data_IF_174600993471
#
_entry.id   IF_174600993471
#
_cell.length_a   1.000
_cell.length_b   1.000
_cell.length_c   1.000
_cell.angle_alpha   90.00
_cell.angle_beta   90.00
_cell.angle_gamma   90.00
#
_symmetry.space_group_name_H-M   'P 1'
#
loop_
_entity.id
_entity.type
_entity.pdbx_description
1 polymer ?
#
# COMPACT_ATOMS: atom_id res chain seq x y z
N UNK A 1 32.83 16.05 61.53
CA UNK A 1 32.47 16.02 59.91
C UNK A 1 31.19 15.34 59.83
N UNK A 2 30.20 16.09 59.55
CA UNK A 2 30.46 16.25 57.89
C UNK A 2 29.81 14.95 57.29
N UNK A 3 28.77 14.92 56.95
CA UNK A 3 27.51 14.44 55.90
C UNK A 3 26.37 15.00 55.86
N UNK A 4 25.78 15.67 55.47
CA UNK A 4 23.89 15.50 54.71
C UNK A 4 24.69 15.95 53.19
N UNK A 5 23.04 15.73 52.36
CA UNK A 5 22.00 15.31 52.70
C UNK A 5 20.99 14.65 52.06
N UNK A 6 19.61 14.82 51.35
CA UNK A 6 18.82 15.40 51.82
C UNK A 6 16.77 14.89 51.44
N UNK A 7 15.87 15.39 51.67
CA UNK A 7 14.72 14.89 52.05
C UNK A 7 14.42 15.08 50.27
N UNK A 8 13.86 14.63 49.72
CA UNK A 8 12.39 14.73 48.34
C UNK A 8 11.58 14.33 48.47
N UNK A 9 10.74 13.15 49.06
CA UNK A 9 9.45 12.17 48.41
C UNK A 9 7.67 13.40 48.30
N UNK A 10 8.15 13.65 46.95
CA UNK A 10 7.07 14.58 47.13
C UNK A 10 6.92 14.18 45.25
N UNK A 11 5.60 13.71 44.83
CA UNK A 11 4.91 13.63 42.92
C UNK A 11 6.10 13.82 42.03
N UNK A 12 6.01 12.39 41.54
CA UNK A 12 7.04 12.04 40.79
C UNK A 12 6.44 10.81 39.58
N UNK A 13 5.37 10.30 40.27
CA UNK A 13 5.05 9.22 39.86
C UNK A 13 3.99 9.56 38.98
N UNK A 14 3.38 10.47 38.58
CA UNK A 14 1.84 10.72 37.57
C UNK A 14 2.28 11.75 36.58
N UNK A 15 4.00 11.93 36.00
CA UNK A 15 4.32 12.61 35.26
C UNK A 15 4.91 12.17 34.23
N UNK A 16 4.84 10.58 34.31
CA UNK A 16 6.66 9.96 33.46
C UNK A 16 5.59 8.52 32.49
N UNK A 17 3.89 9.10 32.91
CA UNK A 17 3.31 7.44 31.76
C UNK A 17 2.71 8.20 30.89
N UNK A 18 2.32 9.81 30.86
CA UNK A 18 1.63 10.60 29.49
C UNK A 18 2.43 11.00 28.70
N UNK A 19 3.48 10.25 28.64
CA UNK A 19 4.39 10.95 27.26
C UNK A 19 5.63 9.70 26.59
N UNK A 20 5.11 8.57 26.77
CA UNK A 20 5.61 7.48 25.87
C UNK A 20 4.76 7.01 24.52
N UNK A 21 5.17 7.95 23.70
CA UNK A 21 4.63 7.88 21.57
C UNK A 21 3.01 7.73 21.83
N UNK A 22 2.67 9.23 21.87
CA UNK A 22 2.39 9.58 20.70
C UNK A 22 2.37 9.48 19.16
N UNK A 23 2.27 7.71 18.60
CA UNK A 23 2.67 7.70 17.76
C UNK A 23 2.25 8.55 16.88
N UNK A 24 3.00 9.09 16.05
CA UNK A 24 2.39 10.27 14.47
C UNK A 24 2.05 9.03 13.43
N UNK A 25 0.96 8.03 14.11
CA UNK A 25 0.79 7.26 12.49
C UNK A 25 -0.06 8.11 12.04
N UNK A 26 0.29 8.02 10.75
CA UNK A 26 -0.97 8.94 9.58
C UNK A 26 -2.20 8.53 10.09
N UNK A 27 -3.74 9.47 9.81
CA UNK A 27 -4.95 9.09 10.12
C UNK A 27 -4.91 7.93 9.15
N UNK A 28 -5.30 6.96 9.95
CA UNK A 28 -5.97 5.27 9.32
C UNK A 28 -7.35 5.84 9.69
N UNK A 29 -8.47 5.87 8.59
CA UNK A 29 -9.62 5.59 8.98
C UNK A 29 -10.45 4.67 7.89
N UNK A 30 -11.62 4.66 8.27
CA UNK A 30 -12.36 3.57 7.37
C UNK A 30 -12.17 2.21 7.67
N UNK A 31 -11.05 1.72 7.60
CA UNK A 31 -10.63 0.32 7.70
C UNK A 31 -9.45 0.41 8.77
N UNK A 32 -9.78 -0.12 9.54
CA UNK A 32 -8.67 0.48 10.89
C UNK A 32 -8.31 -1.07 11.20
N UNK A 33 -6.85 -1.44 11.12
CA UNK A 33 -5.96 -2.70 11.08
C UNK A 33 -5.10 -1.85 11.94
N UNK A 34 -4.53 -2.26 13.26
CA UNK A 34 -3.45 -1.60 13.86
C UNK A 34 -2.17 -1.98 13.75
N UNK A 35 -1.90 -2.95 12.09
CA UNK A 35 -0.67 -3.31 12.04
C UNK A 35 -0.24 -2.88 10.39
N UNK A 36 -1.50 -1.61 10.16
CA UNK A 36 -1.07 -0.81 9.07
C UNK A 36 -1.05 0.12 9.44
N UNK A 37 0.47 0.78 8.70
CA UNK A 37 0.56 2.14 9.14
C UNK A 37 1.23 2.98 8.00
N UNK A 38 0.58 4.05 7.59
CA UNK A 38 0.76 4.59 6.51
C UNK A 38 1.61 6.20 7.44
N UNK A 39 2.37 5.96 5.70
CA UNK A 39 3.55 7.53 5.79
C UNK A 39 2.67 8.84 5.60
N UNK A 40 3.03 9.56 5.36
CA UNK A 40 2.52 11.39 5.60
C UNK A 40 2.02 11.10 3.92
N UNK A 41 0.70 11.57 3.50
CA UNK A 41 0.24 11.70 2.30
C UNK A 41 0.12 13.34 1.90
N UNK A 42 0.42 13.56 0.76
CA UNK A 42 0.35 12.93 -0.51
C UNK A 42 1.90 11.92 -0.59
N UNK A 43 0.85 10.84 -1.12
CA UNK A 43 2.71 9.95 -1.64
C UNK A 43 2.94 10.13 -3.10
N UNK A 44 4.49 9.60 -3.62
CA UNK A 44 4.19 9.58 -5.20
C UNK A 44 3.47 8.33 -5.72
N UNK A 45 2.93 8.92 -6.64
CA UNK A 45 2.26 8.18 -7.36
C UNK A 45 2.19 6.48 -7.81
N UNK A 46 3.46 6.34 -7.79
CA UNK A 46 4.07 5.25 -8.19
C UNK A 46 4.10 4.42 -7.08
N UNK A 47 4.44 5.21 -6.00
CA UNK A 47 4.36 4.10 -4.13
C UNK A 47 3.15 4.09 -3.88
N UNK A 48 2.21 4.51 -4.50
CA UNK A 48 0.68 4.91 -4.04
C UNK A 48 0.30 3.29 -5.16
N UNK A 49 0.29 3.40 -6.09
CA UNK A 49 0.00 1.92 -7.39
C UNK A 49 0.54 1.01 -6.85
N UNK A 50 1.85 0.70 -6.04
CA UNK A 50 2.16 -0.42 -5.88
C UNK A 50 1.61 -1.05 -4.32
N UNK A 51 1.08 0.51 -3.55
CA UNK A 51 0.68 0.06 -2.23
C UNK A 51 -0.84 -0.34 -2.37
N UNK A 52 -1.35 0.45 -3.11
CA UNK A 52 -3.19 -0.08 -3.60
C UNK A 52 -2.86 -1.56 -4.31
N UNK A 53 -2.41 -1.48 -5.04
CA UNK A 53 -2.43 -3.23 -5.94
C UNK A 53 -1.75 -4.17 -4.58
N UNK A 54 -1.04 -4.02 -4.03
CA UNK A 54 -0.95 -4.60 -3.50
C UNK A 54 -1.97 -5.34 -2.36
N UNK A 55 -2.80 -4.07 -1.41
CA UNK A 55 -3.83 -4.14 -0.99
C UNK A 55 -5.02 -4.84 -1.58
N UNK A 56 -4.86 -4.54 -2.67
CA UNK A 56 -6.23 -5.48 -3.78
C UNK A 56 -5.91 -6.85 -4.10
N UNK A 57 -4.59 -7.19 -4.47
CA UNK A 57 -4.30 -8.78 -3.94
C UNK A 57 -4.73 -9.14 -3.11
N UNK A 58 -4.51 -8.42 -1.51
CA UNK A 58 -4.87 -9.42 -0.59
C UNK A 58 -6.18 -10.01 -0.95
N UNK A 59 -7.71 -9.29 -1.47
CA UNK A 59 -8.68 -9.84 -1.55
C UNK A 59 -8.67 -10.91 -2.09
N UNK A 60 -7.74 -11.35 -3.47
CA UNK A 60 -7.85 -12.30 -4.29
C UNK A 60 -7.51 -13.76 -3.44
N UNK A 61 -7.80 -15.12 -3.77
CA UNK A 61 -7.38 -16.02 -3.19
C UNK A 61 -6.64 -16.65 -4.43
N UNK A 62 -5.48 -16.95 -4.40
CA UNK A 62 -4.65 -17.78 -5.15
C UNK A 62 -4.90 -19.14 -5.83
N UNK A 63 -4.92 -19.67 -6.71
CA UNK A 63 -5.24 -20.27 -7.96
C UNK A 63 -4.70 -21.50 -7.36
N UNK A 64 -4.74 -22.65 -7.55
CA UNK A 64 -4.39 -23.57 -7.28
C UNK A 64 -3.30 -24.22 -7.56
N UNK A 65 -2.45 -24.15 -6.79
CA UNK A 65 -0.25 -24.37 -7.26
C UNK A 65 0.15 -22.44 -7.69
N UNK A 66 -0.69 -21.82 -7.19
CA UNK A 66 -0.12 -20.26 -7.12
C UNK A 66 0.25 -20.16 -5.90
N UNK A 67 1.40 -19.80 -5.62
CA UNK A 67 2.06 -19.50 -4.34
C UNK A 67 1.23 -17.99 -3.73
N UNK A 68 1.03 -17.82 -2.51
CA UNK A 68 0.26 -16.72 -1.76
C UNK A 68 1.63 -15.59 -1.42
N UNK A 69 1.48 -14.78 -1.83
CA UNK A 69 1.77 -13.55 -1.34
C UNK A 69 2.62 -13.24 -0.06
N UNK A 70 3.67 -13.16 0.59
CA UNK A 70 4.13 -13.03 1.64
C UNK A 70 3.19 -12.09 2.45
N UNK A 71 2.63 -11.10 1.65
CA UNK A 71 1.63 -9.58 2.68
C UNK A 71 0.42 -10.60 2.64
N UNK A 72 -0.42 -11.28 1.63
CA UNK A 72 -1.23 -11.96 2.40
C UNK A 72 -1.34 -13.02 3.09
N UNK A 73 0.11 -13.76 3.24
CA UNK A 73 0.04 -14.98 4.38
C UNK A 73 0.24 -13.98 5.76
N UNK A 74 0.57 -13.14 5.86
CA UNK A 74 0.75 -12.07 7.05
C UNK A 74 -0.54 -11.61 7.53
N UNK A 75 -1.91 -11.75 6.84
CA UNK A 75 -3.23 -10.96 7.16
C UNK A 75 -3.69 -12.48 7.38
N UNK A 76 -3.49 -13.10 6.79
CA UNK A 76 -4.00 -14.99 7.31
C UNK A 76 -3.65 -15.11 8.51
N UNK A 77 -2.46 -15.29 8.82
CA UNK A 77 -1.90 -15.38 10.31
C UNK A 77 -2.27 -15.06 11.19
N UNK A 78 -2.11 -13.42 10.96
CA UNK A 78 -2.98 -12.03 11.38
C UNK A 78 -4.40 -12.65 12.51
N UNK A 79 -5.50 -13.38 11.05
CA UNK A 79 -6.49 -13.47 11.51
C UNK A 79 -6.89 -14.68 11.83
N UNK A 80 -5.78 -15.96 12.04
CA UNK A 80 -5.69 -16.91 12.69
C UNK A 80 -5.28 -17.06 14.15
N UNK A 81 -4.40 -15.87 14.37
CA UNK A 81 -3.90 -15.51 15.74
C UNK A 81 -5.52 -14.73 16.39
N UNK A 82 -6.13 -13.49 16.14
CA UNK A 82 -7.58 -13.39 16.43
C UNK A 82 -8.27 -14.78 16.61
N UNK A 83 -8.32 -15.15 15.84
CA UNK A 83 -9.44 -16.26 16.01
C UNK A 83 -9.01 -17.51 17.23
N UNK A 84 -7.92 -17.81 16.90
CA UNK A 84 -7.60 -18.61 18.28
C UNK A 84 -7.44 -17.91 19.60
N UNK A 85 -6.94 -16.76 19.62
CA UNK A 85 -7.32 -16.29 20.97
C UNK A 85 -8.64 -15.63 21.08
N UNK A 86 -9.56 -15.75 20.74
CA UNK A 86 -10.98 -15.92 20.57
C UNK A 86 -11.74 -17.16 21.54
N UNK A 87 -11.00 -18.15 21.16
CA UNK A 87 -11.32 -19.05 21.51
C UNK A 87 -10.64 -19.27 23.11
N UNK A 88 -9.97 -18.57 23.36
CA UNK A 88 -8.77 -18.89 24.53
C UNK A 88 -9.64 -17.81 25.50
N UNK A 89 -9.95 -16.29 25.31
CA UNK A 89 -10.57 -15.28 25.93
C UNK A 89 -11.20 -14.56 25.29
N UNK A 90 -12.31 -13.69 25.74
CA UNK A 90 -13.18 -12.49 25.35
C UNK A 90 -11.65 -11.34 24.65
N UNK A 91 -11.68 -10.99 23.27
CA UNK A 91 -11.20 -10.50 22.52
C UNK A 91 -11.82 -8.75 23.31
N UNK A 92 -9.94 -7.94 22.91
CA UNK A 92 -10.27 -6.63 22.95
C UNK A 92 -10.96 -5.92 22.10
N UNK A 93 -11.21 -4.60 22.38
CA UNK A 93 -11.89 -3.78 21.27
C UNK A 93 -10.98 -3.75 20.23
N UNK A 94 -9.97 -3.74 20.23
CA UNK A 94 -8.98 -3.06 18.97
C UNK A 94 -8.90 -4.57 18.31
N UNK A 95 -8.52 -5.97 19.38
CA UNK A 95 -8.54 -7.04 18.39
C UNK A 95 -9.70 -7.37 17.88
N UNK A 96 -10.91 -7.01 17.76
CA UNK A 96 -12.17 -7.21 17.16
C UNK A 96 -12.02 -5.95 16.31
N UNK A 97 -11.53 -4.76 16.33
CA UNK A 97 -11.53 -3.76 15.02
C UNK A 97 -11.12 -5.02 14.05
N UNK A 98 -9.34 -5.04 14.51
CA UNK A 98 -8.50 -5.65 13.32
C UNK A 98 -9.07 -7.02 12.89
N UNK A 99 -9.71 -7.85 13.50
CA UNK A 99 -10.30 -9.06 13.13
C UNK A 99 -11.19 -8.62 12.12
N UNK A 100 -12.41 -7.20 12.17
CA UNK A 100 -12.75 -7.03 11.40
C UNK A 100 -12.44 -6.32 9.69
N UNK A 101 -11.32 -5.52 10.12
CA UNK A 101 -10.47 -5.15 9.34
C UNK A 101 -9.98 -5.89 8.20
N UNK A 102 -9.39 -7.25 8.83
CA UNK A 102 -8.50 -8.52 8.14
C UNK A 102 -9.72 -9.15 7.35
N UNK A 103 -11.00 -9.10 7.66
CA UNK A 103 -11.97 -9.60 7.20
C UNK A 103 -12.51 -9.09 5.52
N UNK A 104 -12.27 -8.02 6.22
CA UNK A 104 -13.02 -7.01 5.02
C UNK A 104 -11.93 -6.86 3.96
N UNK A 105 -10.40 -6.89 4.46
CA UNK A 105 -9.06 -6.56 3.14
C UNK A 105 -9.08 -7.85 2.91
N UNK A 106 -9.22 -9.57 3.48
CA UNK A 106 -9.25 -10.50 2.72
C UNK A 106 -10.30 -11.20 1.85
N UNK A 107 -11.46 -9.91 1.57
CA UNK A 107 -12.66 -10.57 0.87
C UNK A 107 -14.23 -11.10 1.47
N UNK A 108 -13.93 -11.40 2.48
CA UNK A 108 -15.56 -11.66 3.33
C UNK A 108 -16.00 -10.95 4.15
N UNK A 109 -16.51 -9.82 3.39
CA UNK A 109 -17.39 -8.98 3.96
C UNK A 109 -18.03 -9.29 5.01
N UNK A 110 -19.42 -10.32 4.46
CA UNK A 110 -20.29 -11.04 5.42
C UNK A 110 -19.75 -11.98 6.59
N UNK A 111 -18.38 -12.45 6.69
CA UNK A 111 -17.96 -12.64 8.12
C UNK A 111 -18.04 -11.38 8.88
N UNK A 112 -16.63 -10.12 8.54
CA UNK A 112 -16.48 -8.95 8.83
C UNK A 112 -18.28 -8.72 9.72
N UNK A 113 -19.29 -8.68 8.94
CA UNK A 113 -20.14 -7.97 9.34
C UNK A 113 -20.55 -8.87 10.91
N UNK A 114 -20.80 -9.82 10.24
CA UNK A 114 -20.86 -11.02 11.98
C UNK A 114 -20.38 -10.46 13.03
N UNK A 115 -18.99 -10.88 12.70
CA UNK A 115 -17.85 -10.60 13.62
C UNK A 115 -18.00 -8.85 14.50
N UNK A 116 -18.33 -8.09 13.62
CA UNK A 116 -18.09 -6.37 13.76
C UNK A 116 -19.43 -6.09 15.10
N UNK A 117 -20.96 -6.81 14.08
CA UNK A 117 -21.94 -6.76 14.79
C UNK A 117 -22.11 -6.86 16.60
N UNK A 118 -21.24 -8.24 16.52
CA UNK A 118 -20.96 -9.00 17.63
C UNK A 118 -20.18 -8.33 18.65
N UNK A 119 -18.97 -7.21 18.01
CA UNK A 119 -18.24 -6.45 18.44
C UNK A 119 -18.87 -4.83 19.14
N UNK A 120 -19.53 -4.54 18.33
CA UNK A 120 -20.58 -3.60 18.48
C UNK A 120 -21.34 -3.72 19.79
N UNK A 121 -22.05 -3.85 19.83
CA UNK A 121 -22.86 -4.48 20.81
C UNK A 121 -22.55 -5.03 22.38
N UNK A 122 -21.22 -5.36 22.36
CA UNK A 122 -20.19 -5.28 23.47
C UNK A 122 -19.31 -4.38 23.97
N UNK A 123 -19.02 -3.53 22.53
CA UNK A 123 -18.27 -2.60 23.11
C UNK A 123 -18.63 -1.20 21.63
N UNK A 124 -20.08 -0.72 22.37
CA UNK A 124 -20.61 0.07 21.42
C UNK A 124 -20.17 1.91 21.15
N UNK A 125 -18.49 2.10 21.99
CA UNK A 125 -18.37 3.23 22.39
C UNK A 125 -17.36 3.02 21.57
N UNK A 126 -16.77 2.16 20.96
CA UNK A 126 -15.41 1.99 19.87
C UNK A 126 -15.29 2.91 18.60
N UNK A 127 -15.11 3.57 18.12
CA UNK A 127 -15.20 4.35 16.64
C UNK A 127 -14.32 3.40 15.69
N UNK A 128 -13.61 2.71 16.07
CA UNK A 128 -13.30 1.76 15.04
C UNK A 128 -13.60 0.32 14.84
N UNK A 129 -14.31 -0.06 15.50
CA UNK A 129 -15.24 -0.78 15.56
C UNK A 129 -16.42 -0.53 14.81
N UNK A 130 -16.57 0.55 14.91
CA UNK A 130 -18.22 1.38 14.11
C UNK A 130 -17.75 1.49 12.47
N UNK A 131 -16.58 2.22 12.87
CA UNK A 131 -15.80 2.74 10.89
C UNK A 131 -15.42 1.42 10.56
N UNK A 132 -14.78 0.47 10.82
CA UNK A 132 -15.41 -1.21 10.40
C UNK A 132 -16.26 -1.44 9.95
N UNK A 133 -17.45 -2.03 10.91
CA UNK A 133 -18.93 -1.91 10.26
C UNK A 133 -19.47 -1.14 9.47
N UNK A 134 -19.28 0.25 9.38
CA UNK A 134 -19.79 0.65 8.18
C UNK A 134 -18.99 0.36 6.61
N UNK A 135 -17.86 0.44 6.68
CA UNK A 135 -17.21 -0.07 5.74
C UNK A 135 -17.36 -1.63 5.13
N UNK A 136 -18.19 -2.41 6.13
CA UNK A 136 -18.49 -3.65 5.42
C UNK A 136 -19.89 -3.60 4.61
N UNK A 137 -20.42 -3.08 5.56
CA UNK A 137 -22.20 -2.64 5.02
C UNK A 137 -21.60 -1.76 3.29
N UNK A 138 -20.70 -0.77 3.51
CA UNK A 138 -20.16 -0.14 2.08
C UNK A 138 -19.86 -1.34 0.93
N UNK A 139 -19.27 -2.22 1.18
CA UNK A 139 -18.55 -3.54 0.64
C UNK A 139 -19.79 -4.33 -0.12
N UNK A 140 -20.45 -4.36 0.95
CA UNK A 140 -21.51 -5.13 0.90
C UNK A 140 -23.02 -4.11 0.00
N UNK A 141 -22.54 -3.14 -0.58
CA UNK A 141 -23.35 -2.24 -1.07
C UNK A 141 -24.84 -1.81 -0.13
N UNK A 142 -25.14 -1.96 0.95
CA UNK A 142 -26.41 -1.44 1.66
C UNK A 142 -25.74 0.01 2.68
N UNK A 143 -25.65 0.83 1.67
CA UNK A 143 -25.24 1.69 1.66
C UNK A 143 -26.10 2.83 2.62
N UNK A 144 -27.48 2.38 2.69
CA UNK A 144 -28.16 3.64 3.89
C UNK A 144 -27.79 2.49 5.25
N UNK A 145 -27.34 1.56 5.53
CA UNK A 145 -26.63 0.92 6.91
C UNK A 145 -24.87 1.66 6.85
N UNK A 146 -24.66 1.76 5.95
CA UNK A 146 -23.11 2.03 6.13
C UNK A 146 -23.30 3.75 6.48
N UNK A 147 -24.01 4.43 5.77
CA UNK A 147 -24.42 6.08 6.37
C UNK A 147 -25.11 5.96 7.63
N UNK A 148 -25.56 5.36 8.10
CA UNK A 148 -26.27 5.09 9.75
C UNK A 148 -24.69 4.62 10.83
N UNK A 149 -24.38 4.09 10.38
CA UNK A 149 -23.17 3.67 11.12
C UNK A 149 -21.99 4.30 11.09
N UNK A 150 -21.57 5.22 9.84
CA UNK A 150 -20.47 5.77 9.87
C UNK A 150 -20.62 7.47 10.45
N UNK A 151 -22.26 8.00 10.43
CA UNK A 151 -22.40 9.03 11.31
C UNK A 151 -22.16 8.20 12.87
N UNK A 152 -22.45 7.42 13.35
CA UNK A 152 -21.93 7.28 14.60
C UNK A 152 -20.22 6.89 14.95
N UNK A 153 -19.59 6.49 13.97
CA UNK A 153 -18.22 6.24 13.69
C UNK A 153 -17.76 8.14 14.08
N UNK A 154 -18.44 9.17 13.54
CA UNK A 154 -17.40 10.12 13.42
C UNK A 154 -18.05 10.98 14.76
N UNK A 155 -19.27 10.60 15.16
CA UNK A 155 -19.33 11.60 16.86
C UNK A 155 -18.46 10.44 17.87
N UNK A 156 -18.14 9.43 17.64
CA UNK A 156 -17.26 9.33 18.61
C UNK A 156 -15.79 9.11 17.89
N UNK A 157 -15.62 9.72 16.88
CA UNK A 157 -14.14 9.90 16.47
C UNK A 157 -12.86 10.85 17.24
N UNK A 158 -11.85 10.23 17.92
CA UNK A 158 -11.04 11.12 18.48
C UNK A 158 -10.69 12.25 16.92
N UNK A 159 -10.44 13.68 17.67
CA UNK A 159 -10.50 14.93 16.48
C UNK A 159 -9.65 14.50 15.49
N UNK A 160 -8.49 14.02 15.52
CA UNK A 160 -7.42 13.86 14.35
C UNK A 160 -7.66 12.18 13.51
N UNK A 161 -9.29 11.58 13.51
CA UNK A 161 -10.12 10.81 12.52
C UNK A 161 -11.39 11.75 12.18
N UNK A 162 -12.20 12.93 12.79
CA UNK A 162 -12.44 12.92 12.48
C UNK A 162 -12.58 13.15 10.99
N UNK A 163 -12.27 14.30 10.10
CA UNK A 163 -12.53 14.39 9.00
C UNK A 163 -12.14 13.19 7.91
N UNK A 164 -11.22 12.37 8.31
CA UNK A 164 -10.80 11.14 7.49
C UNK A 164 -12.07 10.24 7.23
N UNK A 165 -12.85 10.02 8.16
CA UNK A 165 -13.80 9.47 8.71
C UNK A 165 -15.40 10.20 7.84
N UNK A 166 -15.28 10.91 7.88
CA UNK A 166 -16.37 12.32 7.27
C UNK A 166 -15.77 12.23 5.55
N UNK A 167 -14.90 12.16 5.22
CA UNK A 167 -14.63 11.69 4.05
C UNK A 167 -14.78 10.36 3.54
N UNK A 168 -14.90 9.62 4.15
CA UNK A 168 -15.48 8.28 3.91
C UNK A 168 -16.81 8.35 3.78
N UNK A 169 -17.16 8.95 5.13
CA UNK A 169 -19.47 9.16 4.86
C UNK A 169 -19.89 9.50 3.91
N UNK A 170 -18.65 11.11 2.95
CA UNK A 170 -19.02 11.40 1.86
C UNK A 170 -19.01 10.18 0.75
N UNK A 171 -17.67 9.37 0.62
CA UNK A 171 -17.65 8.63 -0.65
C UNK A 171 -19.16 7.70 -0.96
N UNK A 172 -19.58 6.79 0.71
CA UNK A 172 -20.23 6.49 0.83
C UNK A 172 -21.93 7.23 -0.23
N UNK A 173 -22.38 8.50 0.42
CA UNK A 173 -22.75 9.09 -0.30
C UNK A 173 -23.39 9.06 -1.75
N UNK A 174 -21.64 9.10 -2.24
CA UNK A 174 -21.95 9.03 -4.01
C UNK A 174 -21.55 8.17 -4.60
N UNK A 175 -21.43 6.74 -3.79
CA UNK A 175 -21.59 5.49 -4.13
C UNK A 175 -23.04 5.19 -4.40
N UNK A 176 -23.77 6.05 -3.06
CA UNK A 176 -25.34 5.47 -3.07
C UNK A 176 -26.13 6.36 -4.10
N UNK A 177 -25.83 7.48 -4.21
CA UNK A 177 -26.25 8.22 -5.73
C UNK A 177 -26.04 7.08 -7.39
N UNK A 178 -24.69 6.98 -7.24
CA UNK A 178 -24.33 6.44 -8.50
C UNK A 178 -25.29 4.76 -8.73
N UNK A 179 -25.34 4.21 -7.20
CA UNK A 179 -25.73 3.03 -7.09
C UNK A 179 -27.37 3.48 -8.02
N UNK A 180 -27.80 4.26 -7.42
CA UNK A 180 -29.62 5.10 -8.00
C UNK A 180 -29.62 5.84 -9.02
N UNK A 181 -28.37 5.28 -10.32
CA UNK A 181 -28.30 6.17 -11.58
C UNK A 181 -28.31 7.43 -11.46
N UNK A 182 -27.86 8.14 -10.23
CA UNK A 182 -28.06 9.77 -10.23
C UNK A 182 -26.53 10.37 -10.30
N UNK A 183 -26.58 11.13 -11.20
CA UNK A 183 -25.44 12.02 -10.81
C UNK A 183 -24.64 12.08 -9.73
N UNK A 184 -23.33 11.87 -9.83
CA UNK A 184 -22.57 12.09 -8.90
C UNK A 184 -21.44 13.32 -8.69
N UNK A 185 -21.16 13.44 -7.19
CA UNK A 185 -19.82 14.32 -7.45
C UNK A 185 -18.69 13.73 -7.67
N UNK A 186 -17.62 13.55 -8.26
CA UNK A 186 -15.94 13.33 -8.68
C UNK A 186 -15.43 13.92 -7.00
N UNK A 187 -15.41 13.59 -6.31
CA UNK A 187 -14.83 13.98 -4.73
C UNK A 187 -14.90 15.46 -4.06
N UNK A 188 -14.67 16.33 -5.42
CA UNK A 188 -14.30 17.86 -5.08
C UNK A 188 -14.99 18.41 -6.55
N UNK A 189 -16.05 17.90 -6.93
CA UNK A 189 -16.71 18.70 -8.03
C UNK A 189 -16.06 19.35 -9.12
N UNK A 190 -15.12 18.88 -9.55
CA UNK A 190 -14.16 18.83 -10.51
C UNK A 190 -14.77 18.86 -11.85
N UNK A 191 -14.51 19.85 -12.90
CA UNK A 191 -14.95 19.24 -14.56
C UNK A 191 -13.51 19.39 -14.87
N UNK A 192 -12.98 18.47 -15.54
CA UNK A 192 -11.72 18.30 -15.99
C UNK A 192 -11.93 18.37 -17.85
N UNK A 193 -12.55 19.74 -17.71
CA UNK A 193 -13.19 20.35 -18.94
C UNK A 193 -12.47 21.44 -19.38
N UNK A 194 -12.87 21.95 -20.53
CA UNK A 194 -12.23 23.26 -20.55
C UNK A 194 -13.43 24.37 -20.87
N UNK A 195 -14.06 25.29 -20.86
CA UNK A 195 -15.05 25.97 -20.64
C UNK A 195 -15.93 25.74 -21.80
N UNK A 196 -15.30 24.98 -23.30
CA UNK A 196 -16.32 24.83 -24.40
C UNK A 196 -16.70 23.27 -24.31
N UNK A 197 -16.52 22.52 -22.70
CA UNK A 197 -16.65 21.30 -22.65
C UNK A 197 -15.67 19.83 -22.64
N UNK A 198 -14.20 20.52 -23.71
CA UNK A 198 -13.41 19.65 -23.89
C UNK A 198 -12.59 19.04 -22.78
N UNK A 199 -12.07 17.80 -22.74
CA UNK A 199 -11.09 17.22 -21.92
C UNK A 199 -9.84 18.03 -22.22
N UNK A 200 -9.25 18.15 -21.09
CA UNK A 200 -7.64 19.27 -21.49
C UNK A 200 -6.86 18.10 -20.52
N UNK A 201 -5.55 17.49 -21.34
CA UNK A 201 -5.20 16.91 -21.47
C UNK A 201 -3.72 17.34 -20.80
N UNK A 202 -3.00 16.76 -19.70
CA UNK A 202 -2.30 17.66 -18.90
C UNK A 202 -2.30 18.34 -17.98
N UNK A 203 -3.77 18.98 -17.69
CA UNK A 203 -4.24 19.99 -16.78
C UNK A 203 -5.32 20.35 -16.84
N UNK A 204 -5.94 21.48 -15.66
CA UNK A 204 -7.35 21.62 -15.85
C UNK A 204 -7.37 23.24 -16.12
N UNK A 205 -8.81 23.47 -16.25
CA UNK A 205 -9.33 24.94 -15.65
C UNK A 205 -8.80 25.62 -15.00
N UNK A 206 -8.31 27.29 -15.32
CA UNK A 206 -7.47 27.39 -14.39
C UNK A 206 -8.35 28.26 -12.58
N UNK A 207 -9.88 28.00 -13.57
CA UNK A 207 -10.60 28.56 -12.71
C UNK A 207 -10.77 27.61 -11.29
N UNK A 208 -10.88 25.95 -12.10
CA UNK A 208 -11.37 24.98 -11.07
C UNK A 208 -9.91 24.72 -10.67
N UNK A 209 -8.65 24.72 -10.71
CA UNK A 209 -7.58 24.89 -10.15
C UNK A 209 -7.28 25.47 -8.84
N UNK A 210 -8.09 26.78 -8.82
CA UNK A 210 -8.13 27.41 -7.85
C UNK A 210 -9.17 26.65 -6.71
N UNK A 211 -9.90 26.07 -6.83
CA UNK A 211 -10.93 25.23 -5.84
C UNK A 211 -10.42 23.82 -5.90
N UNK A 212 -9.57 23.61 -6.12
CA UNK A 212 -9.11 22.23 -5.65
C UNK A 212 -8.68 22.20 -4.20
N UNK A 213 -9.20 21.30 -3.25
CA UNK A 213 -8.75 21.08 -1.95
C UNK A 213 -7.25 20.86 -1.98
N UNK A 214 -5.99 22.05 -1.07
CA UNK A 214 -5.04 21.33 -0.76
C UNK A 214 -4.56 19.98 -0.51
N UNK A 215 -5.52 19.20 0.33
CA UNK A 215 -5.93 18.08 0.30
C UNK A 215 -6.08 17.22 -0.45
N UNK A 216 -6.61 17.41 -1.66
CA UNK A 216 -7.80 16.52 -2.46
C UNK A 216 -6.45 15.25 -3.19
N UNK A 217 -5.41 15.11 -3.53
CA UNK A 217 -4.82 14.32 -3.97
C UNK A 217 -4.51 13.18 -2.15
N UNK A 218 -4.23 13.73 -1.06
CA UNK A 218 -4.09 12.72 0.26
C UNK A 218 -5.43 12.13 0.43
N UNK A 219 -6.58 12.73 0.11
CA UNK A 219 -7.86 12.36 0.50
C UNK A 219 -7.99 11.16 -0.73
N UNK A 220 -8.22 11.71 -1.60
CA UNK A 220 -8.62 10.60 -2.65
C UNK A 220 -7.46 9.35 -2.79
N UNK A 221 -6.05 9.19 -2.27
CA UNK A 221 -5.14 8.68 -2.35
C UNK A 221 -5.59 7.69 -0.66
N UNK A 222 -6.40 8.34 0.42
CA UNK A 222 -6.66 7.93 1.40
C UNK A 222 -8.02 6.73 0.99
N UNK A 223 -8.29 7.35 0.41
CA UNK A 223 -9.62 6.49 0.32
C UNK A 223 -9.45 5.23 -0.92
N UNK A 224 -8.31 5.35 -1.74
CA UNK A 224 -7.83 4.49 -2.94
C UNK A 224 -7.22 3.03 -1.90
N UNK A 225 -6.42 3.96 -0.35
CA UNK A 225 -5.62 2.81 0.11
C UNK A 225 -6.79 1.75 1.07
N UNK A 226 -7.85 2.44 1.55
CA UNK A 226 -8.99 1.76 2.49
C UNK A 226 -9.90 0.71 1.61
N UNK A 227 -10.01 1.48 0.45
CA UNK A 227 -10.92 0.51 -0.98
C UNK A 227 -10.28 0.37 -2.28
N UNK A 228 -9.25 -0.85 -2.32
CA UNK A 228 -8.17 -0.52 -3.00
C UNK A 228 -9.25 -1.60 -4.44
N UNK A 229 -10.00 -2.18 -3.99
CA UNK A 229 -11.10 -2.37 -5.31
C UNK A 229 -11.99 -1.31 -5.77
N UNK A 230 -11.81 -0.21 -5.57
CA UNK A 230 -13.01 0.36 -6.27
C UNK A 230 -12.46 1.13 -7.19
N UNK A 231 -13.08 0.92 -8.27
CA UNK A 231 -12.53 1.77 -9.84
C UNK A 231 -12.48 3.09 -9.64
N UNK A 232 -13.47 3.91 -8.96
CA UNK A 232 -14.26 5.23 -9.59
C UNK A 232 -12.83 5.75 -8.46
N UNK A 233 -12.55 5.36 -7.50
CA UNK A 233 -10.92 5.85 -6.59
C UNK A 233 -10.14 5.85 -7.87
N UNK A 234 -9.59 5.03 -8.22
CA UNK A 234 -8.51 4.69 -9.29
C UNK A 234 -8.92 5.59 -10.47
N UNK A 235 -10.38 5.67 -11.06
CA UNK A 235 -10.34 7.28 -11.81
C UNK A 235 -9.76 8.42 -11.56
N UNK A 236 -10.56 8.39 -10.06
CA UNK A 236 -10.49 9.74 -10.01
C UNK A 236 -9.07 10.10 -9.87
N UNK A 237 -8.03 8.81 -8.87
CA UNK A 237 -7.09 9.57 -8.93
C UNK A 237 -6.50 10.03 -10.46
N UNK A 238 -6.31 9.16 -11.50
CA UNK A 238 -6.29 9.32 -12.77
C UNK A 238 -6.42 11.06 -13.24
N UNK A 239 -7.88 11.16 -12.89
CA UNK A 239 -8.41 12.64 -13.76
C UNK A 239 -7.42 13.61 -12.43
N UNK A 240 -7.06 13.75 -11.46
CA UNK A 240 -6.25 13.99 -10.43
C UNK A 240 -4.85 14.71 -11.14
N UNK A 241 -4.56 13.39 -11.16
CA UNK A 241 -2.92 12.81 -11.97
C UNK A 241 -2.61 13.98 -12.81
N UNK A 242 -3.86 14.00 -14.14
CA UNK A 242 -4.10 14.41 -15.12
C UNK A 242 -3.83 15.99 -14.87
N UNK A 243 -5.23 16.15 -14.18
CA UNK A 243 -4.80 17.53 -13.60
C UNK A 243 -3.67 18.16 -12.95
N UNK A 244 -3.05 17.67 -12.21
CA UNK A 244 -1.28 18.29 -11.95
C UNK A 244 -0.55 17.83 -12.94
N UNK A 245 -0.71 17.74 -14.11
CA UNK A 245 0.29 18.11 -15.07
C UNK A 245 1.05 16.67 -15.06
N UNK A 246 0.60 15.53 -14.72
CA UNK A 246 1.56 13.91 -15.22
C UNK A 246 0.29 13.17 -15.66
N UNK A 247 0.37 13.42 -17.09
CA UNK A 247 -0.61 12.55 -17.95
C UNK A 247 -0.27 11.52 -18.10
N UNK A 248 0.87 11.44 -18.52
CA UNK A 248 1.94 9.74 -18.26
C UNK A 248 1.05 9.08 -17.40
N UNK A 249 1.22 9.30 -16.13
CA UNK A 249 0.19 8.81 -14.93
C UNK A 249 -0.80 8.50 -15.18
N UNK A 250 -1.64 9.60 -15.22
CA UNK A 250 -3.29 9.59 -15.81
C UNK A 250 -3.68 8.20 -16.75
N UNK A 251 -2.99 8.43 -17.66
CA UNK A 251 -2.89 7.08 -18.90
C UNK A 251 -2.97 5.97 -18.17
N UNK A 252 -2.14 5.72 -17.63
CA UNK A 252 -1.13 4.24 -16.85
C UNK A 252 -2.30 4.05 -16.02
N UNK A 253 -3.14 4.91 -15.29
CA UNK A 253 -3.96 4.96 -14.30
C UNK A 253 -5.52 4.18 -15.17
N UNK A 254 -5.90 5.05 -15.89
CA UNK A 254 -6.95 4.89 -16.95
C UNK A 254 -7.09 3.55 -17.37
N UNK A 255 -5.51 3.28 -17.99
CA UNK A 255 -5.51 2.05 -18.82
C UNK A 255 -5.97 0.98 -17.31
N UNK A 256 -5.46 0.77 -16.24
CA UNK A 256 -5.38 0.08 -14.73
C UNK A 256 -6.82 -0.22 -15.11
N UNK A 257 -7.60 1.04 -15.27
CA UNK A 257 -9.49 1.11 -14.78
C UNK A 257 -9.77 0.23 -15.95
N UNK A 258 -9.67 0.56 -17.37
CA UNK A 258 -10.09 -0.51 -18.37
C UNK A 258 -9.93 -1.96 -17.87
N UNK A 259 -8.69 -2.34 -17.94
CA UNK A 259 -7.44 -3.62 -18.14
C UNK A 259 -7.87 -4.56 -17.03
N UNK A 260 -7.39 -3.86 -15.67
CA UNK A 260 -7.87 -4.26 -14.30
C UNK A 260 -9.13 -4.30 -13.52
N UNK A 261 -9.62 -3.86 -13.84
CA UNK A 261 -11.10 -3.41 -12.83
C UNK A 261 -12.37 -3.70 -14.55
N UNK A 262 -11.59 -3.75 -15.32
CA UNK A 262 -12.95 -3.92 -16.05
C UNK A 262 -13.93 -2.45 -16.60
N UNK A 263 -13.37 -1.56 -15.94
CA UNK A 263 -14.35 -0.43 -16.51
C UNK A 263 -14.63 0.24 -17.27
N UNK A 264 -15.89 -0.04 -18.03
CA UNK A 264 -15.75 0.31 -19.65
C UNK A 264 -16.94 1.84 -19.94
N UNK A 265 -16.83 2.62 -18.67
CA UNK A 265 -17.50 4.10 -18.60
C UNK A 265 -17.38 4.93 -20.03
N UNK A 266 -18.20 5.40 -21.02
CA UNK A 266 -18.14 5.58 -21.77
C UNK A 266 -16.82 7.52 -21.86
N UNK A 267 -16.89 8.10 -20.99
CA UNK A 267 -16.01 9.00 -20.49
C UNK A 267 -14.97 8.43 -20.11
N UNK A 268 -15.01 7.71 -19.61
CA UNK A 268 -13.21 7.17 -19.18
C UNK A 268 -12.58 6.98 -20.42
N UNK A 269 -13.53 5.93 -21.97
CA UNK A 269 -12.96 5.46 -22.51
C UNK A 269 -12.36 6.93 -23.52
N UNK A 270 -13.14 7.90 -23.34
CA UNK A 270 -12.72 9.02 -24.40
C UNK A 270 -11.77 9.89 -23.81
N UNK A 271 -11.45 10.26 -22.08
CA UNK A 271 -10.67 10.85 -21.69
C UNK A 271 -9.28 9.98 -21.87
N UNK A 272 -9.08 8.41 -21.85
CA UNK A 272 -8.06 7.77 -21.92
C UNK A 272 -7.66 7.97 -23.62
N UNK A 273 -8.75 7.93 -24.66
CA UNK A 273 -8.36 8.01 -25.82
C UNK A 273 -7.79 9.43 -26.01
N UNK A 274 -7.78 10.51 -25.29
CA UNK A 274 -7.20 12.09 -25.54
C UNK A 274 -6.20 11.93 -25.28
N UNK A 275 -5.53 11.33 -23.81
CA UNK A 275 -4.42 11.22 -23.09
C UNK A 275 -3.51 10.28 -23.58
N UNK A 276 -4.33 9.62 -24.79
CA UNK A 276 -3.07 8.61 -25.38
C UNK A 276 -2.73 9.27 -26.74
N UNK A 277 -3.43 9.93 -27.18
CA UNK A 277 -2.83 10.72 -28.11
C UNK A 277 -2.20 11.82 -27.56
N UNK A 278 -2.39 12.98 -26.55
CA UNK A 278 -1.55 13.91 -26.13
C UNK A 278 -0.16 13.05 -25.83
N UNK A 279 0.21 11.63 -24.90
CA UNK A 279 1.10 11.55 -24.34
C UNK A 279 2.29 10.86 -25.98
N UNK A 280 1.22 10.62 -26.70
CA UNK A 280 2.15 9.83 -27.96
C UNK A 280 2.38 11.17 -28.74
N UNK A 281 2.01 12.07 -28.76
CA UNK A 281 2.06 13.06 -29.93
C UNK A 281 3.31 14.04 -29.39
N UNK A 282 3.45 14.10 -27.82
CA UNK A 282 4.83 14.37 -27.37
C UNK A 282 5.85 13.70 -27.40
N UNK A 283 6.15 12.33 -27.28
CA UNK A 283 7.01 11.48 -27.59
C UNK A 283 7.70 11.11 -28.79
N UNK A 284 6.97 12.15 -29.71
CA UNK A 284 7.33 11.83 -31.07
C UNK A 284 7.93 13.30 -31.74
N UNK A 285 7.61 14.27 -31.30
CA UNK A 285 8.00 16.26 -30.65
C UNK A 285 9.39 15.82 -30.12
N UNK A 286 10.47 16.06 -31.16
CA UNK A 286 11.81 16.27 -30.91
C UNK A 286 12.22 17.84 -29.67
N UNK A 287 11.05 17.85 -28.79
CA UNK A 287 10.84 18.63 -27.72
C UNK A 287 11.95 18.41 -26.58
N UNK A 288 13.26 19.06 -26.94
CA UNK A 288 14.52 18.86 -26.24
C UNK A 288 14.05 19.99 -25.17
N UNK A 289 12.92 20.41 -24.60
CA UNK A 289 12.42 21.21 -23.76
C UNK A 289 11.40 19.92 -22.79
N UNK A 290 12.42 19.73 -21.77
CA UNK A 290 11.37 19.05 -20.85
C UNK A 290 10.65 20.49 -20.46
N UNK A 291 9.72 21.10 -21.07
CA UNK A 291 8.29 21.75 -20.25
C UNK A 291 8.15 21.46 -19.01
N UNK A 292 8.60 22.19 -18.47
CA UNK A 292 8.50 22.09 -16.34
C UNK A 292 6.77 22.41 -16.67
N UNK A 293 6.38 20.77 -16.91
CA UNK A 293 4.86 20.93 -16.27
C UNK A 293 5.33 20.10 -14.83
N UNK A 294 5.75 20.48 -13.38
CA UNK A 294 5.74 21.00 -12.19
C UNK A 294 4.76 20.48 -11.84
N UNK A 295 4.35 19.57 -11.66
CA UNK A 295 3.37 19.10 -10.89
C UNK A 295 2.78 19.67 -9.72
N UNK A 296 1.84 20.43 -9.95
CA UNK A 296 1.54 21.57 -8.89
C UNK A 296 1.77 20.86 -7.22
N UNK A 297 1.45 19.37 -7.00
CA UNK A 297 2.21 18.90 -5.64
C UNK A 297 3.32 18.48 -5.58
N UNK A 298 4.05 18.42 -4.51
CA UNK A 298 5.12 17.98 -3.73
C UNK A 298 4.88 16.43 -3.06
N UNK A 299 5.29 15.73 -3.45
CA UNK A 299 5.05 14.12 -2.39
C UNK A 299 5.48 14.31 -1.28
N UNK A 300 4.96 13.99 -0.20
CA UNK A 300 5.33 13.94 1.41
C UNK A 300 6.26 12.34 1.76
N UNK A 301 5.60 11.18 0.72
CA UNK A 301 6.41 9.71 1.17
C UNK A 301 6.84 9.55 -0.50
N UNK A 302 7.63 8.75 -0.25
CA UNK A 302 8.21 7.69 -1.36
C UNK A 302 6.61 6.55 -1.62
N UNK A 303 6.22 6.27 -0.49
CA UNK A 303 5.35 4.91 -0.59
C UNK A 303 4.65 5.03 0.22
N UNK A 304 3.06 4.98 0.43
CA UNK A 304 1.96 5.21 1.92
C UNK A 304 1.74 3.71 2.59
N UNK A 305 2.50 3.08 2.49
CA UNK A 305 2.62 1.77 3.99
C UNK A 305 3.87 1.36 4.55
N UNK A 306 3.72 2.16 5.55
CA UNK A 306 5.02 2.14 6.27
C UNK A 306 5.41 0.47 6.83
N UNK A 307 6.03 -0.28 5.83
CA UNK A 307 6.16 -1.68 6.04
C UNK A 307 7.34 -1.59 7.39
N UNK A 308 8.46 -1.02 7.29
CA UNK A 308 8.90 -0.70 8.82
C UNK A 308 8.40 -0.95 10.20
N UNK A 309 7.23 -0.43 10.37
CA UNK A 309 6.65 -0.63 11.10
C UNK A 309 5.77 -1.82 11.77
N UNK A 310 5.16 -2.31 10.31
CA UNK A 310 4.74 -3.39 10.52
C UNK A 310 5.69 -4.99 11.13
N UNK A 311 4.94 -5.27 12.18
CA UNK A 311 5.43 -6.31 13.23
C UNK A 311 5.37 -7.72 12.03
N UNK A 312 6.49 -8.54 11.83
CA UNK A 312 6.39 -9.61 11.52
C UNK A 312 7.02 -10.86 12.65
N UNK A 313 6.09 -12.25 12.38
CA UNK A 313 6.32 -12.99 12.66
C UNK A 313 7.75 -13.91 12.09
N UNK A 314 9.00 -13.94 12.72
CA UNK A 314 9.93 -14.20 11.44
C UNK A 314 10.44 -15.48 12.30
N UNK A 315 11.00 -16.36 11.21
CA UNK A 315 11.45 -17.75 11.36
C UNK A 315 13.01 -17.50 12.79
N UNK A 316 13.22 -18.53 13.42
CA UNK A 316 14.30 -18.44 14.71
C UNK A 316 15.41 -18.72 12.92
N UNK A 317 16.85 -18.17 13.45
CA UNK A 317 17.88 -18.03 12.77
C UNK A 317 18.62 -18.99 12.85
N UNK A 318 19.18 -19.86 12.46
CA UNK A 318 19.92 -20.79 12.46
C UNK A 318 20.96 -21.23 11.98
N UNK A 319 22.62 -21.20 12.87
CA UNK A 319 23.26 -21.19 12.54
C UNK A 319 24.18 -22.15 11.67
N UNK A 320 24.43 -22.65 10.71
CA UNK A 320 25.32 -23.41 9.63
C UNK A 320 24.13 -23.88 9.03
N UNK A 321 22.83 -23.32 8.70
CA UNK A 321 21.56 -24.17 8.38
C UNK A 321 21.28 -23.05 6.69
N UNK A 322 20.15 -23.97 6.29
CA UNK A 322 19.75 -22.72 5.24
C UNK A 322 18.36 -21.94 5.61
N UNK A 323 18.25 -20.72 6.22
CA UNK A 323 17.55 -20.03 6.89
C UNK A 323 16.73 -19.69 5.66
N UNK A 324 15.07 -19.24 6.16
CA UNK A 324 14.12 -18.57 4.95
C UNK A 324 14.42 -17.12 5.17
N UNK A 325 14.86 -16.30 3.99
CA UNK A 325 14.79 -14.97 3.35
C UNK A 325 13.18 -14.52 3.28
N UNK A 326 12.34 -14.05 4.35
CA UNK A 326 11.19 -13.09 3.82
C UNK A 326 11.24 -12.02 2.98
N UNK A 327 10.65 -12.29 1.84
CA UNK A 327 10.15 -11.02 1.10
C UNK A 327 9.96 -9.24 2.28
N UNK A 328 9.15 -9.36 2.96
CA UNK A 328 8.67 -8.64 3.83
C UNK A 328 9.51 -8.21 4.70
N UNK A 329 10.71 -8.83 5.29
CA UNK A 329 11.90 -8.22 6.11
C UNK A 329 12.56 -7.69 5.11
N UNK A 330 12.54 -7.66 3.62
CA UNK A 330 13.56 -7.21 2.74
C UNK A 330 13.04 -5.84 2.34
N UNK A 331 11.22 -5.67 2.67
CA UNK A 331 10.75 -4.27 2.00
C UNK A 331 10.65 -3.56 3.31
N UNK A 332 10.92 -3.95 4.37
CA UNK A 332 11.32 -3.21 5.59
C UNK A 332 12.64 -2.38 5.86
N UNK A 333 13.66 -2.43 4.53
CA UNK A 333 14.92 -2.35 4.68
C UNK A 333 14.33 -0.67 3.74
N UNK A 334 14.90 0.47 4.26
CA UNK A 334 14.71 1.56 4.32
C UNK A 334 16.12 2.22 3.61
N UNK A 335 15.91 3.17 2.65
CA UNK A 335 17.01 3.84 2.21
C UNK A 335 16.60 5.34 2.26
N UNK A 336 18.05 6.23 2.59
CA UNK A 336 17.59 7.33 3.09
C UNK A 336 18.24 8.59 1.56
N UNK A 337 18.17 9.70 1.90
CA UNK A 337 18.17 10.79 0.71
C UNK A 337 19.51 10.59 0.47
N UNK A 338 20.27 10.16 0.62
CA UNK A 338 22.03 9.78 0.42
C UNK A 338 22.31 8.52 -0.37
N UNK A 339 21.12 7.81 -0.25
CA UNK A 339 21.52 6.82 -0.84
C UNK A 339 22.15 5.38 0.40
N UNK A 340 22.00 5.74 1.75
CA UNK A 340 22.31 4.82 2.67
C UNK A 340 20.86 3.88 2.94
N UNK A 341 21.02 2.67 2.68
CA UNK A 341 20.75 1.56 3.41
C UNK A 341 20.18 1.50 5.09
N UNK A 342 19.45 1.54 5.73
CA UNK A 342 19.15 1.16 6.96
C UNK A 342 18.46 -0.34 6.67
N UNK A 343 18.80 -1.45 6.92
CA UNK A 343 18.60 -2.81 7.23
C UNK A 343 17.95 -3.48 8.66
N UNK A 344 16.73 -3.71 8.40
CA UNK A 344 16.29 -4.18 10.09
C UNK A 344 17.33 -5.61 10.06
N UNK A 345 17.08 -5.58 11.81
CA UNK A 345 18.18 -6.38 12.34
C UNK A 345 18.19 -7.93 11.96
N UNK A 346 17.31 -8.49 11.84
CA UNK A 346 16.74 -9.46 11.27
C UNK A 346 17.91 -9.68 10.19
N UNK A 347 17.85 -8.80 9.28
CA UNK A 347 19.00 -9.07 7.67
C UNK A 347 20.11 -9.09 7.99
N UNK A 348 20.52 -8.12 8.93
CA UNK A 348 22.08 -7.72 9.55
C UNK A 348 22.49 -9.49 10.19
N UNK A 349 21.57 -10.11 10.84
CA UNK A 349 21.93 -11.31 11.36
C UNK A 349 21.82 -12.47 10.11
N UNK A 350 21.37 -12.26 8.91
CA UNK A 350 21.00 -12.89 8.25
C UNK A 350 22.71 -12.53 7.13
N UNK A 351 23.29 -11.50 7.46
CA UNK A 351 24.83 -11.90 6.68
C UNK A 351 25.51 -12.27 6.75
N UNK A 352 25.99 -12.40 5.24
CA UNK A 352 27.12 -14.02 5.52
C UNK A 352 26.62 -15.55 5.19
N UNK A 353 25.05 -15.68 5.94
CA UNK A 353 24.66 -16.87 6.70
C UNK A 353 24.15 -17.67 4.82
N UNK A 354 23.85 -18.86 5.01
CA UNK A 354 22.93 -19.43 3.60
C UNK A 354 21.58 -19.32 4.27
N UNK A 355 20.82 -18.83 3.02
CA UNK A 355 19.58 -18.35 2.82
C UNK A 355 19.18 -19.02 2.30
N UNK A 356 17.52 -19.32 2.06
CA UNK A 356 16.25 -19.89 0.90
C UNK A 356 15.64 -18.54 0.49
N UNK A 357 15.37 -18.22 -0.55
CA UNK A 357 14.14 -17.33 -0.97
C UNK A 357 13.43 -18.04 -2.25
N UNK A 358 12.34 -17.34 -2.62
CA UNK A 358 11.51 -18.36 -3.65
C UNK A 358 11.08 -16.79 -4.54
N UNK A 359 11.37 -16.51 -5.64
CA UNK A 359 10.87 -15.33 -6.70
C UNK A 359 10.82 -16.20 -8.35
N UNK A 360 10.41 -14.83 -8.71
CA UNK A 360 10.51 -14.88 -10.23
C UNK A 360 11.63 -14.05 -10.74
N UNK A 361 12.45 -14.73 -12.04
CA UNK A 361 13.33 -14.09 -12.11
C UNK A 361 13.12 -13.37 -13.66
N UNK A 362 13.94 -12.05 -12.79
CA UNK A 362 13.83 -10.79 -13.72
C UNK A 362 15.12 -10.74 -14.59
N UNK A 363 15.69 -10.78 -16.10
CA UNK A 363 16.78 -10.57 -16.70
C UNK A 363 17.25 -8.64 -16.35
N UNK A 364 18.59 -8.90 -16.18
CA UNK A 364 19.40 -7.23 -16.06
C UNK A 364 19.07 -7.28 -17.13
N UNK A 365 19.59 -7.23 -18.57
CA UNK A 365 19.84 -6.92 -20.25
C UNK A 365 18.71 -7.21 -20.96
N UNK A 366 19.17 -7.54 -22.34
CA UNK A 366 18.09 -8.24 -22.90
C UNK A 366 18.64 -9.79 -23.41
N UNK A 367 19.41 -10.22 -22.46
CA UNK A 367 19.99 -11.76 -22.78
C UNK A 367 18.84 -13.04 -22.10
N UNK A 368 18.92 -14.09 -23.21
CA UNK A 368 17.52 -15.37 -22.55
C UNK A 368 18.54 -16.11 -21.89
N UNK A 369 19.79 -15.95 -21.47
CA UNK A 369 20.58 -16.37 -21.00
C UNK A 369 21.54 -16.19 -20.07
N UNK A 370 21.59 -16.26 -18.98
CA UNK A 370 22.87 -15.66 -17.89
C UNK A 370 22.98 -16.03 -16.88
N UNK A 371 24.26 -15.67 -15.93
CA UNK A 371 24.78 -16.69 -14.73
C UNK A 371 23.97 -15.25 -13.88
N UNK A 372 23.51 -14.57 -14.29
CA UNK A 372 23.65 -13.35 -13.37
C UNK A 372 21.89 -12.62 -13.69
N UNK A 373 21.00 -12.55 -12.61
CA UNK A 373 19.42 -12.12 -12.90
C UNK A 373 18.88 -11.69 -11.14
N UNK A 374 18.04 -10.49 -11.93
CA UNK A 374 17.40 -9.97 -10.89
C UNK A 374 16.13 -11.48 -10.39
N UNK A 375 15.96 -11.39 -8.82
CA UNK A 375 14.79 -12.00 -8.28
C UNK A 375 13.73 -10.87 -7.58
N UNK A 376 12.65 -11.31 -7.91
CA UNK A 376 11.40 -10.80 -7.52
C UNK A 376 10.70 -11.48 -6.92
N UNK A 377 9.85 -10.95 -5.86
CA UNK A 377 8.64 -11.31 -5.06
C UNK A 377 7.04 -12.45 -6.15
N UNK A 378 7.02 -10.78 -6.99
CA UNK A 378 5.91 -11.54 -8.41
C UNK A 378 6.73 -10.95 -9.68
N UNK A 379 5.84 -11.92 -10.64
CA UNK A 379 6.21 -11.50 -12.13
C UNK A 379 6.12 -10.38 -12.10
N UNK A 380 6.32 -9.62 -12.89
CA UNK A 380 6.38 -8.36 -13.66
C UNK A 380 6.07 -8.30 -15.14
N UNK A 381 4.78 -7.78 -15.37
CA UNK A 381 4.86 -7.77 -17.12
C UNK A 381 5.60 -7.02 -17.59
N UNK A 382 5.75 -5.40 -17.65
CA UNK A 382 5.93 -4.59 -18.10
C UNK A 382 7.09 -4.09 -17.19
N UNK A 383 8.24 -4.28 -17.19
CA UNK A 383 9.49 -3.31 -16.38
C UNK A 383 9.00 -1.92 -16.19
N UNK A 384 9.30 -1.40 -17.04
CA UNK A 384 8.56 0.52 -17.19
C UNK A 384 7.55 0.68 -16.18
N UNK A 385 6.42 -0.13 -16.31
CA UNK A 385 5.29 0.32 -15.37
C UNK A 385 5.18 -0.22 -13.99
N UNK A 386 6.25 -1.20 -13.81
CA UNK A 386 5.67 -2.17 -12.88
C UNK A 386 7.34 -2.35 -12.03
N UNK A 387 8.27 -1.81 -12.18
CA UNK A 387 9.40 -2.00 -11.92
C UNK A 387 9.04 -2.07 -9.83
N UNK A 388 9.67 -2.82 -9.27
CA UNK A 388 9.66 -2.56 -7.78
C UNK A 388 10.47 -1.57 -7.36
N UNK A 389 10.36 -1.19 -5.93
CA UNK A 389 11.38 -0.36 -4.96
C UNK A 389 12.78 -0.97 -5.10
N UNK A 390 13.73 -0.56 -4.75
CA UNK A 390 15.16 -1.06 -4.48
C UNK A 390 15.02 -2.17 -3.25
N UNK A 391 14.60 -2.35 -2.00
CA UNK A 391 14.17 -3.48 -1.26
C UNK A 391 13.20 -4.42 -1.88
N UNK A 392 12.65 -4.28 -2.84
CA UNK A 392 11.79 -5.75 -3.41
C UNK A 392 12.40 -6.50 -4.89
N UNK A 393 13.69 -5.96 -4.89
CA UNK A 393 15.12 -6.85 -5.65
C UNK A 393 16.00 -7.50 -5.33
N UNK A 394 16.26 -8.40 -5.46
CA UNK A 394 17.16 -9.35 -4.81
C UNK A 394 18.24 -9.75 -6.22
N UNK A 395 19.49 -9.54 -6.53
CA UNK A 395 20.83 -9.73 -7.71
C UNK A 395 21.20 -11.19 -7.28
N UNK A 396 20.58 -12.18 -8.07
CA UNK A 396 21.73 -13.74 -7.82
C UNK A 396 22.46 -13.65 -8.55
N UNK A 397 23.50 -13.92 -8.24
CA UNK A 397 25.38 -14.43 -9.09
C UNK A 397 25.19 -15.98 -8.47
N UNK A 398 24.92 -17.26 -9.54
CA UNK A 398 25.15 -18.44 -9.96
C UNK A 398 26.64 -18.84 -9.21
N UNK A 399 26.24 -19.94 -8.80
CA UNK A 399 27.71 -20.48 -8.33
C UNK A 399 28.49 -21.52 -9.78
N UNK A 400 29.81 -20.83 -9.84
CA UNK A 400 30.22 -21.42 -10.68
C UNK A 400 30.26 -20.79 -12.12
N UNK A 401 29.61 -19.61 -12.29
CA UNK A 401 29.51 -19.02 -13.37
C UNK A 401 28.50 -19.56 -14.32
N UNK A 402 27.52 -20.53 -13.52
CA UNK A 402 26.54 -21.44 -14.60
C UNK A 402 25.42 -20.77 -15.26
N UNK A 403 25.19 -21.19 -16.47
CA UNK A 403 23.90 -19.93 -17.33
C UNK A 403 22.93 -20.79 -17.04
N UNK A 404 21.95 -19.91 -16.66
CA UNK A 404 20.32 -20.51 -16.84
C UNK A 404 20.04 -19.66 -18.08
N UNK A 405 18.45 -20.23 -18.47
CA UNK A 405 17.72 -19.61 -19.23
C UNK A 405 17.16 -19.27 -18.53
N UNK A 406 16.63 -17.95 -18.84
CA UNK A 406 15.18 -17.24 -18.14
C UNK A 406 13.83 -18.05 -18.14
N UNK A 407 13.56 -18.22 -16.90
CA UNK A 407 12.04 -18.82 -16.99
C UNK A 407 11.16 -17.94 -16.08
N UNK A 408 9.78 -17.93 -16.43
CA UNK A 408 8.34 -17.34 -15.88
C UNK A 408 8.08 -17.54 -14.80
N UNK A 409 8.77 -19.06 -14.57
CA UNK A 409 8.43 -20.04 -13.34
C UNK A 409 8.59 -20.37 -12.41
N UNK A 410 8.20 -19.79 -10.83
CA UNK A 410 8.80 -19.81 -9.77
C UNK A 410 10.15 -20.37 -9.40
N UNK A 411 11.41 -19.55 -8.70
CA UNK A 411 12.46 -20.65 -8.58
C UNK A 411 12.77 -20.75 -7.03
N UNK A 412 12.68 -21.61 -6.20
CA UNK A 412 13.77 -21.53 -4.82
C UNK A 412 15.43 -21.19 -5.40
N UNK A 413 15.87 -20.24 -4.91
CA UNK A 413 17.12 -19.81 -4.63
C UNK A 413 17.32 -19.98 -3.42
N UNK A 414 18.46 -20.80 -3.16
CA UNK A 414 19.71 -21.05 -1.84
C UNK A 414 21.10 -20.07 -2.36
N UNK A 415 21.77 -20.10 -1.50
CA UNK A 415 22.92 -19.09 -1.52
C UNK A 415 23.43 -18.07 -0.74
N UNK A 416 24.59 -17.66 -0.56
CA UNK A 416 24.97 -16.48 0.85
C UNK A 416 24.28 -15.00 0.53
N UNK A 417 24.00 -14.76 1.44
CA UNK A 417 23.12 -13.52 1.53
C UNK A 417 24.36 -12.30 1.82
N UNK A 418 24.57 -11.45 0.63
CA UNK A 418 24.78 -9.48 0.96
C UNK A 418 24.39 -8.95 0.95
N UNK A 419 24.87 -7.67 1.89
CA UNK A 419 23.91 -6.53 2.00
C UNK A 419 24.56 -5.84 1.52
N UNK A 420 23.83 -4.62 0.88
CA UNK A 420 24.87 -3.48 0.42
C UNK A 420 25.77 -2.72 1.99
N UNK A 421 26.90 -2.47 1.46
CA UNK A 421 27.56 -1.37 2.34
C UNK A 421 27.03 0.22 2.08
N UNK A 422 28.13 0.60 1.74
CA UNK A 422 28.46 2.13 1.11
C UNK A 422 28.56 2.29 -0.28
N UNK A 423 28.41 1.46 -1.04
CA UNK A 423 28.55 1.69 -2.67
C UNK A 423 27.33 1.75 -3.54
N UNK A 424 26.94 3.14 -3.60
CA UNK A 424 25.19 3.16 -3.82
C UNK A 424 24.70 2.59 -5.52
N UNK A 425 26.06 2.30 -6.18
CA UNK A 425 25.56 2.02 -7.50
C UNK A 425 25.02 0.31 -7.49
N UNK A 426 25.82 -0.24 -6.05
CA UNK A 426 25.52 -1.85 -5.65
C UNK A 426 23.94 -2.07 -5.55
N UNK A 427 23.21 -3.06 -5.70
CA UNK A 427 21.76 -4.16 -5.20
C UNK A 427 21.99 -3.90 -3.53
N UNK A 428 20.66 -3.46 -3.05
CA UNK A 428 20.73 -4.16 -1.52
C UNK A 428 21.11 -5.18 -0.94
N UNK A 429 20.31 -6.12 -2.17
CA UNK A 429 20.35 -7.30 -1.45
C UNK A 429 21.49 -8.48 -2.65
N UNK A 430 22.59 -9.23 -2.17
CA UNK A 430 22.77 -10.06 -2.94
C UNK A 430 23.03 -11.58 -2.76
N UNK A 431 22.36 -12.55 -3.70
CA UNK A 431 22.61 -13.39 -2.78
C UNK A 431 23.86 -14.56 -3.80
N UNK A 432 24.71 -14.17 -3.63
CA UNK A 432 26.26 -15.09 -3.87
C UNK A 432 26.01 -16.55 -3.84
N UNK A 433 26.77 -16.98 -4.92
CA UNK A 433 27.11 -18.72 -5.09
C UNK A 433 25.77 -19.37 -4.58
N UNK A 434 25.03 -19.08 -5.71
CA UNK A 434 23.43 -19.41 -5.51
C UNK A 434 23.11 -20.87 -6.21
N UNK A 435 22.43 -21.61 -5.49
CA UNK A 435 21.60 -22.61 -6.42
C UNK A 435 20.02 -22.71 -6.52
N UNK A 436 20.45 -23.40 -8.23
CA UNK A 436 18.50 -23.17 -8.00
C UNK A 436 18.16 -24.32 -8.21
N UNK A 437 16.59 -23.96 -7.45
CA UNK A 437 15.91 -25.50 -7.79
C UNK A 437 14.29 -24.91 -8.05
N UNK A 438 13.45 -25.74 -8.88
CA UNK A 438 11.72 -25.52 -9.52
C UNK A 438 11.07 -25.52 -8.96
N UNK A 439 10.12 -23.96 -8.03
CA UNK A 439 9.30 -24.56 -7.24
C UNK A 439 8.75 -25.73 -7.67
N UNK A 440 7.77 -26.41 -6.99
CA UNK A 440 6.92 -27.70 -7.09
C UNK A 440 5.37 -27.43 -7.97
#
# INVERSE_FOLDING_TARGET
MQVCPPKFWILKALGLLASLLLSQGALIAGVYYSQESYNELPSQWRGLLMDQRQLRQLAVEPKLKQISSEFRKKYLQDLSRLDKLSKERKLLPEEFADQGALLIRLNQAPLALETLRKADREYPLNFRILANLSSAWQTLGEFDRAIQVSEQAIALAPGKYVDAEKLQLFWIKQLKKQKAGQKTDNLFNLQFQSLEGKYIPGGIDPAQLKTIPKDAIASVQLLALWFPADSLLLMQLAEIANASGDPEVALAMMDGCVTEFGLREGLLLEHRRILKEYVQGRKTAKDEKHQDHKSWFVPKSLRPFALDKMELDLPPIKANAVNLLPWLVLSQTQVDRKALAQYPAYLKQLENQKVQIEGHMQPVGEENESSTFLLLENPVGCWYCEMPSLNGMVLIELKDLKVVRMSRQTQIIKGKLQLRKDDPEKFLFTILEAEMQQAP
#
